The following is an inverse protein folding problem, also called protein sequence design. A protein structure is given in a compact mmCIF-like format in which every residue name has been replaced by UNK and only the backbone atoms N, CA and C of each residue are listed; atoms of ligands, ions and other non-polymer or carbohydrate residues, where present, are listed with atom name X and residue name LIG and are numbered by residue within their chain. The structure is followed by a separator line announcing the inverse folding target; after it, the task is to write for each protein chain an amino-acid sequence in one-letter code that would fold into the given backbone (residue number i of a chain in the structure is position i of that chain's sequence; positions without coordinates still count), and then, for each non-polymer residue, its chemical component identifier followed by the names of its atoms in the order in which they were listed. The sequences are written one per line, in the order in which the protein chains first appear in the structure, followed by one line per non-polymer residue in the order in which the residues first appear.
data_IF_629966448123
#
_entry.id   IF_629966448123
#
_cell.length_a   1.000
_cell.length_b   1.000
_cell.length_c   1.000
_cell.angle_alpha   90.00
_cell.angle_beta   90.00
_cell.angle_gamma   90.00
#
_symmetry.space_group_name_H-M   'P 1'
#
loop_
_entity.id
_entity.type
_entity.pdbx_description
1 polymer ?
#
# COMPACT_ATOMS: atom_id res chain seq x y z
N UNK A 1 4.16 45.37 5.31
CA UNK A 1 2.70 45.89 6.08
C UNK A 1 2.14 45.22 6.75
N UNK A 2 1.93 43.81 6.70
CA UNK A 2 1.44 42.87 7.90
C UNK A 2 1.91 42.50 9.06
N UNK A 3 3.66 42.58 9.14
CA UNK A 3 3.78 42.61 10.12
C UNK A 3 4.09 44.15 11.27
N UNK A 4 3.76 45.04 10.79
CA UNK A 4 3.37 46.35 11.82
C UNK A 4 1.91 46.32 12.29
N UNK A 5 1.24 45.44 11.60
CA UNK A 5 -0.17 45.55 12.31
C UNK A 5 -0.28 44.42 13.53
N UNK A 6 0.35 43.36 13.34
CA UNK A 6 0.29 42.35 14.46
C UNK A 6 1.07 42.97 15.99
N UNK A 7 2.10 44.01 15.41
CA UNK A 7 2.72 44.39 17.08
C UNK A 7 1.74 46.16 17.87
N UNK A 8 0.61 46.47 17.57
CA UNK A 8 -0.18 47.39 17.93
C UNK A 8 -1.48 46.18 18.46
N UNK A 9 -1.96 45.08 17.91
CA UNK A 9 -2.69 44.25 18.75
C UNK A 9 -2.11 43.29 19.91
N UNK A 10 -1.12 43.56 20.10
CA UNK A 10 -0.17 42.95 21.27
C UNK A 10 -0.45 44.31 22.24
N UNK A 11 -0.10 45.05 21.89
CA UNK A 11 -0.26 46.32 23.40
C UNK A 11 -1.07 46.84 23.36
N UNK A 12 -2.43 46.31 23.35
CA UNK A 12 -3.62 46.94 23.47
C UNK A 12 -3.89 45.75 25.12
N UNK A 13 -3.66 44.66 25.02
CA UNK A 13 -4.02 43.57 26.16
C UNK A 13 -3.24 43.30 27.69
N UNK A 14 -2.49 44.49 27.54
CA UNK A 14 -1.44 44.59 28.82
C UNK A 14 -1.86 45.17 29.90
N UNK A 15 -3.21 46.57 29.40
CA UNK A 15 -3.36 47.50 30.52
C UNK A 15 -5.10 47.45 31.37
N UNK A 16 -4.63 46.53 32.30
CA UNK A 16 -5.97 46.69 33.20
C UNK A 16 -5.24 45.57 34.91
N UNK A 17 -5.12 46.55 36.09
CA UNK A 17 -4.71 46.36 36.81
C UNK A 17 -4.76 47.53 37.14
N UNK A 18 -5.74 48.29 37.12
CA UNK A 18 -6.46 49.47 38.55
C UNK A 18 -6.65 49.13 39.53
N UNK A 19 -5.47 49.37 40.60
CA UNK A 19 -5.83 48.86 42.32
C UNK A 19 -7.40 50.12 42.40
N UNK A 20 -8.09 49.12 42.84
CA UNK A 20 -9.19 49.62 43.48
C UNK A 20 -9.14 49.85 44.95
N UNK A 21 -9.03 50.73 45.88
CA UNK A 21 -8.91 50.74 47.16
C UNK A 21 -10.16 49.60 47.84
N UNK A 22 -9.79 48.63 48.88
CA UNK A 22 -10.94 48.48 49.23
C UNK A 22 -11.75 49.17 50.10
N UNK A 23 -12.59 49.25 49.76
CA UNK A 23 -13.63 50.22 50.64
C UNK A 23 -14.56 49.12 51.24
N UNK A 24 -14.21 49.10 52.59
CA UNK A 24 -14.65 48.61 53.51
C UNK A 24 -15.56 48.80 53.48
N UNK A 25 -17.29 48.24 52.84
CA UNK A 25 -18.94 48.05 52.93
C UNK A 25 -19.08 47.11 54.53
N UNK A 26 -18.83 48.04 55.00
CA UNK A 26 -19.66 47.45 56.51
C UNK A 26 -21.09 46.33 56.04
N UNK A 27 -20.81 45.18 56.25
CA UNK A 27 -21.86 43.86 56.01
C UNK A 27 -22.95 44.21 56.84
N UNK A 28 -24.18 44.82 56.51
CA UNK A 28 -24.69 45.00 57.18
C UNK A 28 -25.56 43.93 57.40
N UNK A 29 -25.91 43.26 58.88
CA UNK A 29 -26.39 41.80 58.89
C UNK A 29 -27.74 41.93 58.00
N UNK A 30 -27.87 40.32 57.32
CA UNK A 30 -28.73 40.87 56.95
C UNK A 30 -29.99 40.17 57.94
N UNK A 31 -31.21 40.66 57.98
CA UNK A 31 -32.53 40.53 58.30
C UNK A 31 -33.00 39.02 58.00
N UNK A 32 -33.29 37.85 58.81
CA UNK A 32 -34.11 36.68 58.73
C UNK A 32 -35.18 36.66 57.43
N UNK A 33 -35.57 37.37 57.92
CA UNK A 33 -36.98 37.54 57.13
C UNK A 33 -36.75 38.33 55.74
N UNK A 34 -35.68 39.29 55.57
CA UNK A 34 -35.02 39.61 54.03
C UNK A 34 -34.65 38.56 53.58
N UNK A 35 -33.73 37.73 54.05
CA UNK A 35 -33.07 36.32 53.57
C UNK A 35 -33.76 35.81 53.33
N UNK A 36 -35.18 35.21 53.72
CA UNK A 36 -35.87 34.05 53.08
C UNK A 36 -36.92 34.27 52.44
N UNK A 37 -37.18 35.81 52.43
CA UNK A 37 -37.77 36.44 50.96
C UNK A 37 -37.46 36.13 50.10
N UNK A 38 -36.07 36.85 50.02
CA UNK A 38 -34.84 36.51 49.00
C UNK A 38 -34.87 35.10 48.42
N UNK A 39 -34.80 34.17 49.40
CA UNK A 39 -34.77 32.44 48.78
C UNK A 39 -35.76 31.99 48.31
N UNK A 40 -37.07 32.34 49.29
CA UNK A 40 -38.63 32.25 48.19
C UNK A 40 -38.74 32.95 46.92
N UNK A 41 -38.18 34.00 46.45
CA UNK A 41 -38.38 34.43 45.51
C UNK A 41 -36.93 33.88 44.30
N UNK A 42 -36.10 33.32 44.70
CA UNK A 42 -35.41 32.89 44.19
C UNK A 42 -36.30 31.11 43.91
N UNK A 43 -36.50 30.37 44.66
CA UNK A 43 -37.36 29.21 44.62
C UNK A 43 -38.62 29.29 43.60
N UNK A 44 -39.21 30.60 43.60
CA UNK A 44 -39.89 30.60 42.60
C UNK A 44 -39.68 30.82 41.36
N UNK A 45 -38.67 31.88 40.97
CA UNK A 45 -37.98 31.77 39.68
C UNK A 45 -37.11 30.70 39.08
N UNK A 46 -37.06 29.49 39.87
CA UNK A 46 -36.70 28.41 39.56
C UNK A 46 -37.41 27.73 39.27
N UNK A 47 -38.42 27.65 39.82
CA UNK A 47 -39.22 27.01 39.44
C UNK A 47 -40.13 27.07 38.12
N UNK A 48 -40.50 28.68 38.01
CA UNK A 48 -40.74 29.01 36.63
C UNK A 48 -40.12 28.86 35.66
N UNK A 49 -38.68 28.67 35.38
CA UNK A 49 -37.55 28.18 34.31
C UNK A 49 -37.86 26.95 34.81
N UNK A 50 -37.61 26.17 34.98
CA UNK A 50 -37.81 24.63 35.47
C UNK A 50 -39.29 24.33 33.88
N UNK A 51 -40.41 25.29 34.93
CA UNK A 51 -41.70 24.77 33.97
C UNK A 51 -41.81 25.32 32.43
N UNK A 52 -40.88 26.32 32.52
CA UNK A 52 -40.52 26.80 31.06
C UNK A 52 -39.90 25.96 30.36
N UNK A 53 -39.45 25.77 30.71
CA UNK A 53 -37.85 24.55 30.10
C UNK A 53 -38.26 23.20 30.44
N UNK A 54 -38.67 22.83 31.28
CA UNK A 54 -39.12 21.36 31.51
C UNK A 54 -40.69 21.16 30.48
N UNK A 55 -41.29 21.48 29.88
CA UNK A 55 -42.70 21.39 28.98
C UNK A 55 -42.29 19.91 28.44
N UNK A 56 -43.43 18.94 29.26
CA UNK A 56 -43.58 17.99 28.55
C UNK A 56 -43.30 17.80 26.79
N UNK A 57 -41.96 17.56 26.59
CA UNK A 57 -41.61 16.94 25.13
C UNK A 57 -42.87 16.13 24.55
N UNK A 58 -43.19 16.66 23.79
CA UNK A 58 -44.04 15.72 22.70
C UNK A 58 -43.39 14.45 22.58
N UNK A 59 -44.24 13.46 23.08
CA UNK A 59 -43.52 11.81 23.22
C UNK A 59 -44.06 11.12 21.85
N UNK A 60 -45.04 12.36 20.97
CA UNK A 60 -45.71 11.63 19.87
C UNK A 60 -44.26 11.26 18.63
N UNK A 61 -43.29 11.90 18.17
CA UNK A 61 -42.14 11.68 17.66
C UNK A 61 -41.47 10.39 17.94
N UNK A 62 -41.25 10.22 19.26
CA UNK A 62 -40.43 8.74 20.31
C UNK A 62 -40.99 7.62 20.05
N UNK A 63 -42.85 7.72 20.13
CA UNK A 63 -43.24 6.42 19.62
C UNK A 63 -43.57 6.51 18.03
N UNK A 64 -43.88 7.41 17.53
CA UNK A 64 -43.60 7.10 16.08
C UNK A 64 -42.19 6.35 15.36
N UNK A 65 -40.90 6.99 15.79
CA UNK A 65 -39.88 6.16 15.37
C UNK A 65 -39.64 5.02 16.58
N UNK A 66 -40.29 4.41 17.72
CA UNK A 66 -40.31 3.52 18.08
C UNK A 66 -41.28 2.25 17.23
N UNK A 67 -42.45 2.45 16.45
CA UNK A 67 -43.02 1.76 15.65
C UNK A 67 -42.42 1.67 14.11
N UNK A 68 -41.18 2.75 13.69
CA UNK A 68 -40.55 2.43 12.63
C UNK A 68 -39.83 1.77 12.67
N UNK A 69 -38.91 1.73 13.77
CA UNK A 69 -38.20 0.87 14.26
C UNK A 69 -38.74 -0.59 14.37
N UNK A 70 -39.66 -0.71 15.12
CA UNK A 70 -40.50 -2.44 15.29
C UNK A 70 -40.46 -2.85 13.94
N UNK A 71 -41.55 -1.82 13.05
CA UNK A 71 -41.70 -2.30 11.10
C UNK A 71 -40.10 -2.88 10.72
N UNK A 72 -39.29 -1.80 10.54
CA UNK A 72 -37.74 -2.47 10.39
C UNK A 72 -37.14 -3.75 10.97
N UNK A 73 -37.36 -4.23 12.29
CA UNK A 73 -37.14 -5.35 12.76
C UNK A 73 -37.98 -6.02 11.92
N UNK A 74 -39.19 -6.22 11.89
CA UNK A 74 -39.84 -7.19 11.30
C UNK A 74 -39.05 -7.37 9.73
N UNK A 75 -38.90 -6.31 9.40
CA UNK A 75 -38.55 -6.76 7.66
C UNK A 75 -37.29 -7.30 7.69
N UNK A 76 -36.21 -7.21 8.30
CA UNK A 76 -35.05 -7.55 8.50
C UNK A 76 -34.84 -9.01 9.12
N UNK A 77 -36.16 -9.31 10.17
CA UNK A 77 -36.69 -10.81 10.38
C UNK A 77 -37.38 -11.42 8.81
N UNK A 78 -37.73 -11.04 8.37
CA UNK A 78 -38.41 -11.92 6.86
C UNK A 78 -37.26 -11.93 6.20
N UNK A 79 -36.44 -11.02 5.82
CA UNK A 79 -35.00 -11.21 5.36
C UNK A 79 -33.75 -12.35 5.80
N UNK A 80 -33.99 -12.07 6.60
CA UNK A 80 -33.30 -13.22 7.42
C UNK A 80 -33.41 -15.03 7.37
N UNK A 81 -34.80 -14.79 6.90
CA UNK A 81 -35.41 -16.20 6.32
C UNK A 81 -35.43 -16.57 5.14
N UNK A 82 -34.59 -16.37 4.08
CA UNK A 82 -34.18 -17.04 3.26
C UNK A 82 -34.19 -18.36 3.70
N UNK A 83 -34.76 -19.75 3.63
CA UNK A 83 -34.59 -20.82 3.59
C UNK A 83 -33.57 -20.77 2.58
N UNK A 84 -32.50 -20.80 3.27
CA UNK A 84 -31.12 -21.03 2.13
C UNK A 84 -30.99 -22.73 1.32
N UNK A 85 -31.91 -22.43 -0.11
CA UNK A 85 -31.80 -23.48 -0.52
C UNK A 85 -30.41 -23.72 -0.37
N UNK A 86 -30.10 -24.93 0.18
CA UNK A 86 -28.65 -25.52 0.04
C UNK A 86 -28.64 -25.50 -1.38
N UNK A 87 -27.70 -24.76 -1.71
CA UNK A 87 -27.40 -25.33 -2.98
C UNK A 87 -26.21 -26.14 -2.89
N UNK A 88 -26.82 -27.02 -3.27
CA UNK A 88 -25.61 -28.52 -3.28
C UNK A 88 -24.20 -28.06 -3.72
N UNK A 89 -23.83 -27.50 -2.85
CA UNK A 89 -22.58 -27.16 -3.88
C UNK A 89 -21.72 -28.38 -4.20
N UNK A 90 -21.73 -28.71 -5.86
CA UNK A 90 -20.91 -29.94 -6.48
C UNK A 90 -19.97 -30.26 -5.59
N UNK A 91 -20.15 -31.51 -4.47
CA UNK A 91 -18.83 -32.11 -4.34
C UNK A 91 -17.40 -32.09 -4.87
N UNK A 92 -17.52 -31.58 -6.17
CA UNK A 92 -16.50 -31.69 -7.18
C UNK A 92 -17.06 -30.05 -7.83
N UNK A 93 -15.74 -28.99 -7.08
CA UNK A 93 -16.10 -28.34 -7.91
C UNK A 93 -14.97 -28.62 -9.18
N UNK A 94 -15.63 -28.15 -10.24
CA UNK A 94 -14.97 -28.82 -11.51
C UNK A 94 -13.43 -28.27 -11.20
N UNK A 95 -12.72 -29.14 -11.14
CA UNK A 95 -11.49 -29.12 -11.57
C UNK A 95 -11.06 -28.09 -12.69
N UNK A 96 -10.94 -27.08 -12.08
CA UNK A 96 -10.52 -25.74 -13.61
C UNK A 96 -9.15 -26.70 -14.17
N UNK A 97 -9.01 -27.42 -15.06
CA UNK A 97 -8.06 -28.27 -15.60
C UNK A 97 -6.96 -26.77 -15.33
N UNK A 98 -5.64 -27.15 -14.46
CA UNK A 98 -4.89 -26.09 -14.24
C UNK A 98 -3.71 -27.08 -15.31
N UNK A 99 -4.02 -28.03 -15.49
CA UNK A 99 -3.51 -28.89 -16.63
C UNK A 99 -1.86 -29.34 -15.89
N UNK A 100 -0.80 -28.97 -17.10
CA UNK A 100 0.23 -29.26 -16.32
C UNK A 100 1.12 -27.74 -15.80
N UNK A 101 0.00 -26.66 -15.53
CA UNK A 101 0.65 -25.19 -15.38
C UNK A 101 1.23 -25.69 -14.23
N UNK A 102 2.56 -24.80 -13.96
CA UNK A 102 3.36 -23.96 -13.59
C UNK A 102 2.81 -23.76 -11.84
N UNK A 103 2.98 -23.47 -11.19
CA UNK A 103 2.81 -22.68 -9.97
C UNK A 103 3.65 -21.66 -9.47
N UNK A 104 3.21 -20.53 -9.68
CA UNK A 104 4.65 -19.36 -9.26
C UNK A 104 3.87 -18.79 -8.16
N UNK A 105 4.82 -18.05 -7.34
CA UNK A 105 4.52 -16.98 -6.28
C UNK A 105 4.79 -15.56 -6.75
N UNK A 106 4.32 -14.81 -6.26
CA UNK A 106 4.33 -12.87 -6.41
C UNK A 106 6.38 -12.97 -6.82
N UNK A 107 7.01 -13.95 -5.78
CA UNK A 107 8.58 -13.43 -6.15
C UNK A 107 8.81 -14.98 -6.28
N UNK A 108 9.69 -14.85 -6.94
CA UNK A 108 10.58 -16.63 -7.39
C UNK A 108 12.23 -16.07 -7.27
N UNK A 109 12.66 -17.19 -6.71
CA UNK A 109 14.34 -17.43 -7.23
C UNK A 109 14.51 -17.69 -8.66
N UNK A 110 15.33 -17.25 -9.54
CA UNK A 110 15.48 -17.26 -10.60
C UNK A 110 16.81 -17.57 -11.18
N UNK A 111 17.00 -18.23 -11.53
CA UNK A 111 18.50 -18.82 -11.89
C UNK A 111 18.68 -18.28 -13.64
N UNK A 112 19.69 -17.34 -13.69
CA UNK A 112 20.16 -16.71 -15.29
C UNK A 112 21.48 -17.84 -15.67
N UNK A 113 21.43 -18.72 -16.44
CA UNK A 113 22.53 -19.36 -17.00
C UNK A 113 23.38 -18.52 -17.71
N UNK A 114 23.19 -17.31 -18.38
CA UNK A 114 24.19 -16.12 -18.86
C UNK A 114 24.81 -15.88 -18.08
N UNK A 115 24.52 -15.38 -17.37
CA UNK A 115 24.83 -14.52 -15.49
C UNK A 115 25.32 -15.50 -14.62
N UNK A 116 25.40 -17.03 -14.49
CA UNK A 116 25.85 -17.63 -14.04
C UNK A 116 25.35 -17.51 -12.40
N UNK A 117 23.82 -16.94 -12.10
CA UNK A 117 23.39 -16.20 -10.74
C UNK A 117 21.95 -16.58 -10.59
N UNK A 118 21.11 -16.15 -9.40
CA UNK A 118 20.23 -16.46 -9.18
C UNK A 118 19.86 -14.96 -8.91
N UNK A 119 18.86 -14.35 -9.08
CA UNK A 119 17.86 -12.98 -8.94
C UNK A 119 16.54 -13.49 -7.86
N UNK A 120 16.13 -12.55 -6.79
CA UNK A 120 14.92 -12.64 -6.57
C UNK A 120 13.85 -11.84 -7.63
N UNK A 121 12.90 -12.41 -8.40
CA UNK A 121 12.56 -12.10 -9.49
C UNK A 121 10.78 -11.87 -9.10
N UNK A 122 10.50 -10.48 -9.37
CA UNK A 122 8.98 -10.26 -9.47
C UNK A 122 8.17 -10.79 -10.48
N UNK A 123 7.39 -11.35 -10.39
CA UNK A 123 6.49 -12.27 -11.16
C UNK A 123 5.16 -10.79 -11.37
N UNK A 124 5.23 -10.24 -12.63
CA UNK A 124 3.69 -9.26 -12.99
C UNK A 124 3.00 -9.64 -13.99
N UNK A 125 2.05 -10.06 -13.47
CA UNK A 125 0.98 -10.25 -14.41
C UNK A 125 0.37 -9.12 -15.15
N UNK A 126 0.94 -7.86 -14.81
CA UNK A 126 0.35 -6.86 -15.30
C UNK A 126 1.33 -6.17 -16.39
N UNK A 127 2.71 -6.70 -16.63
CA UNK A 127 3.87 -6.19 -17.49
C UNK A 127 3.83 -7.43 -18.75
N UNK A 128 3.69 -6.70 -20.03
CA UNK A 128 3.89 -7.71 -21.13
C UNK A 128 5.40 -8.91 -20.98
N UNK A 129 6.37 -7.87 -20.88
CA UNK A 129 8.11 -8.22 -21.42
C UNK A 129 8.58 -8.07 -19.88
N UNK A 130 9.42 -9.30 -20.20
CA UNK A 130 10.81 -9.86 -18.97
C UNK A 130 11.44 -8.77 -18.85
N UNK A 131 12.46 -7.73 -18.06
CA UNK A 131 13.47 -6.61 -17.53
C UNK A 131 14.34 -7.91 -16.76
N UNK A 132 15.53 -7.15 -16.92
CA UNK A 132 16.99 -7.31 -16.13
C UNK A 132 17.46 -6.22 -15.98
N UNK A 133 17.70 -5.56 -14.67
CA UNK A 133 18.67 -4.79 -14.16
C UNK A 133 20.04 -4.85 -14.72
N UNK A 134 20.37 -3.66 -15.46
CA UNK A 134 21.19 -3.45 -16.26
C UNK A 134 21.74 -2.05 -16.21
N UNK A 135 23.02 -1.78 -15.93
CA UNK A 135 23.79 -0.49 -15.83
C UNK A 135 25.17 -0.54 -17.15
N UNK A 136 25.17 0.82 -17.46
CA UNK A 136 26.00 1.18 -18.36
C UNK A 136 26.14 0.69 -19.71
N UNK A 137 24.66 0.29 -19.79
CA UNK A 137 24.40 -0.30 -20.90
C UNK A 137 24.98 0.36 -22.43
N UNK A 138 26.03 -0.34 -23.32
CA UNK A 138 26.58 0.22 -24.40
C UNK A 138 26.53 -0.39 -25.57
N UNK A 139 26.35 -0.05 -26.69
CA UNK A 139 25.78 -0.51 -27.95
C UNK A 139 26.68 -0.83 -28.57
N UNK A 140 27.65 -1.60 -29.41
CA UNK A 140 28.51 -1.57 -30.54
C UNK A 140 28.16 -2.82 -31.04
N UNK A 141 28.68 -2.72 -32.63
CA UNK A 141 28.68 -3.86 -33.87
C UNK A 141 30.04 -5.11 -33.63
N UNK A 142 29.97 -6.32 -33.53
CA UNK A 142 30.76 -7.02 -33.84
C UNK A 142 30.19 -8.09 -34.84
N UNK A 143 30.70 -8.49 -35.78
CA UNK A 143 30.44 -9.08 -37.38
C UNK A 143 29.30 -8.92 -38.05
N UNK A 144 29.13 -7.38 -38.21
CA UNK A 144 27.86 -7.13 -38.69
C UNK A 144 26.77 -7.29 -37.47
N UNK A 145 27.09 -7.54 -36.51
CA UNK A 145 25.50 -7.56 -35.86
C UNK A 145 25.39 -6.91 -34.40
N UNK A 146 24.68 -6.67 -33.86
CA UNK A 146 24.15 -5.57 -32.89
C UNK A 146 24.48 -6.38 -31.63
N UNK A 147 25.40 -6.29 -30.76
CA UNK A 147 26.04 -6.38 -29.23
C UNK A 147 25.74 -5.06 -28.55
N UNK A 148 25.15 -5.63 -27.23
CA UNK A 148 25.78 -4.67 -25.76
C UNK A 148 26.32 -5.56 -24.80
N UNK A 149 26.67 -4.30 -24.12
CA UNK A 149 27.92 -5.05 -23.18
C UNK A 149 26.72 -3.76 -21.75
N UNK A 150 27.05 -4.45 -20.63
CA UNK A 150 26.38 -3.73 -19.61
C UNK A 150 26.72 -4.60 -18.35
N UNK A 151 26.51 -3.89 -17.33
CA UNK A 151 27.02 -4.55 -15.79
C UNK A 151 25.79 -5.08 -14.75
N UNK A 152 25.99 -5.55 -14.49
CA UNK A 152 25.04 -6.55 -13.50
C UNK A 152 25.68 -6.65 -11.97
N UNK A 153 24.52 -6.56 -11.08
CA UNK A 153 24.92 -6.58 -9.51
C UNK A 153 24.52 -8.08 -8.89
N UNK A 154 25.63 -8.83 -9.65
CA UNK A 154 25.08 -10.60 -9.33
C UNK A 154 25.53 -11.04 -7.87
N UNK A 155 26.14 -10.22 -7.04
CA UNK A 155 26.28 -10.93 -5.65
C UNK A 155 25.49 -9.66 -4.33
N UNK A 156 24.73 -8.98 -5.06
CA UNK A 156 23.76 -8.18 -4.32
C UNK A 156 24.93 -6.55 -4.93
N UNK A 157 23.49 -5.64 -4.32
CA UNK A 157 24.06 -4.11 -4.73
C UNK A 157 24.85 -3.65 -3.78
N UNK A 158 25.93 -4.25 -2.66
CA UNK A 158 26.91 -4.18 -2.02
C UNK A 158 27.89 -4.39 -3.03
N UNK A 159 28.00 -5.53 -3.93
CA UNK A 159 29.59 -5.45 -4.61
C UNK A 159 29.63 -5.15 -5.68
N UNK A 160 30.91 -5.28 -6.39
CA UNK A 160 31.04 -4.26 -7.44
C UNK A 160 30.00 -5.44 -8.83
N UNK A 161 29.81 -4.35 -9.88
CA UNK A 161 29.42 -5.36 -10.83
C UNK A 161 30.05 -6.33 -11.52
N UNK A 162 29.41 -7.28 -12.24
CA UNK A 162 30.33 -8.23 -13.33
C UNK A 162 29.43 -7.75 -14.69
N UNK A 163 30.68 -7.23 -15.65
CA UNK A 163 30.55 -7.04 -16.86
C UNK A 163 30.47 -8.08 -17.66
N UNK A 164 29.17 -7.90 -18.51
CA UNK A 164 28.86 -8.98 -19.68
C UNK A 164 28.80 -8.35 -20.80
N UNK A 165 28.70 -9.19 -21.62
CA UNK A 165 28.24 -8.53 -23.54
C UNK A 165 26.91 -9.67 -23.91
N UNK A 166 26.01 -9.65 -24.88
CA UNK A 166 25.07 -10.21 -25.73
C UNK A 166 24.69 -9.73 -26.56
N UNK A 167 24.29 -10.93 -27.62
CA UNK A 167 23.95 -10.02 -28.87
C UNK A 167 22.33 -10.24 -28.53
N UNK A 168 22.37 -8.63 -29.00
CA UNK A 168 21.11 -7.45 -29.12
C UNK A 168 19.78 -8.68 -29.94
N UNK A 169 18.76 -9.18 -29.90
CA UNK A 169 17.85 -9.76 -30.36
C UNK A 169 16.89 -8.67 -31.39
N UNK A 170 16.58 -7.79 -30.82
CA UNK A 170 15.76 -6.98 -30.76
C UNK A 170 15.75 -6.21 -30.01
N UNK A 171 14.95 -3.99 -30.42
CA UNK A 171 14.80 -3.44 -29.20
C UNK A 171 13.28 -3.29 -28.90
N UNK A 172 13.02 -2.96 -28.30
CA UNK A 172 12.11 -2.26 -27.58
C UNK A 172 11.48 -1.50 -27.28
N UNK A 173 10.21 -0.39 -26.99
CA UNK A 173 10.38 0.81 -26.69
C UNK A 173 8.90 0.69 -26.07
N UNK A 174 9.49 0.96 -24.58
CA UNK A 174 8.55 1.37 -23.41
C UNK A 174 7.77 2.56 -23.61
N UNK A 175 6.70 2.94 -23.92
CA UNK A 175 6.24 4.37 -23.58
C UNK A 175 5.57 4.29 -21.73
N UNK A 176 6.72 5.35 -21.55
CA UNK A 176 6.33 6.00 -20.21
C UNK A 176 5.05 7.40 -20.27
N UNK A 177 4.16 6.81 -19.12
CA UNK A 177 2.63 7.59 -19.52
C UNK A 177 3.10 9.03 -19.06
N UNK A 178 4.60 9.43 -18.26
CA UNK A 178 4.46 10.81 -17.88
C UNK A 178 5.68 11.32 -18.65
N UNK A 179 6.18 10.79 -19.67
CA UNK A 179 7.45 11.87 -20.33
C UNK A 179 7.00 11.20 -21.74
N UNK A 180 7.45 12.05 -22.68
CA UNK A 180 7.43 11.89 -24.31
C UNK A 180 8.73 11.53 -24.74
N UNK A 181 9.78 10.80 -23.80
CA UNK A 181 10.66 10.37 -24.28
C UNK A 181 10.45 8.62 -24.61
N UNK A 182 10.51 8.02 -26.18
CA UNK A 182 10.49 6.86 -25.69
C UNK A 182 12.00 6.07 -24.63
N UNK A 183 11.68 5.40 -24.62
CA UNK A 183 12.31 4.20 -23.66
C UNK A 183 12.91 3.48 -24.67
N UNK A 184 14.17 3.33 -25.63
CA UNK A 184 14.41 2.49 -26.46
C UNK A 184 15.77 1.20 -25.92
N UNK A 185 15.07 0.27 -25.22
CA UNK A 185 15.58 -1.20 -24.72
C UNK A 185 16.30 -1.74 -25.61
N UNK A 186 17.85 -2.53 -25.21
CA UNK A 186 18.26 -3.44 -26.25
C UNK A 186 17.76 -4.92 -25.45
N UNK A 187 17.03 -5.82 -25.94
CA UNK A 187 16.84 -6.98 -25.78
C UNK A 187 17.56 -8.29 -25.86
N UNK A 188 17.87 -8.73 -25.37
CA UNK A 188 18.93 -9.61 -25.10
C UNK A 188 17.79 -11.25 -24.57
N UNK A 189 18.61 -12.66 -25.65
CA UNK A 189 17.63 -13.86 -25.06
C UNK A 189 18.80 -14.02 -24.05
N UNK A 190 17.69 -15.06 -23.19
CA UNK A 190 18.28 -15.87 -21.95
C UNK A 190 17.19 -17.00 -21.38
N UNK A 191 18.33 -17.95 -20.93
CA UNK A 191 17.94 -19.35 -20.47
C UNK A 191 17.71 -19.41 -18.71
N UNK A 192 16.33 -19.33 -18.33
CA UNK A 192 15.88 -19.50 -16.93
C UNK A 192 15.89 -20.70 -16.72
N UNK A 193 16.13 -20.79 -15.34
CA UNK A 193 15.47 -21.91 -14.05
C UNK A 193 14.99 -21.52 -13.26
N UNK A 194 13.76 -21.83 -12.76
CA UNK A 194 12.94 -21.53 -12.00
C UNK A 194 12.83 -23.13 -11.20
N UNK A 195 13.24 -23.45 -9.87
CA UNK A 195 13.09 -24.70 -9.48
C UNK A 195 13.35 -26.48 -10.47
N UNK A 196 12.73 -26.75 -11.19
CA UNK A 196 13.09 -27.74 -11.88
C UNK A 196 12.42 -27.15 -13.60
N UNK A 197 11.79 -26.22 -13.59
CA UNK A 197 11.38 -25.85 -14.93
C UNK A 197 12.56 -24.87 -15.51
N UNK A 198 12.68 -25.72 -16.55
CA UNK A 198 13.70 -24.50 -17.36
C UNK A 198 12.90 -23.95 -18.63
N UNK A 199 13.29 -22.77 -19.08
CA UNK A 199 12.83 -22.00 -20.38
C UNK A 199 13.91 -21.14 -20.66
N UNK A 200 13.85 -20.60 -22.26
CA UNK A 200 14.17 -19.57 -22.83
C UNK A 200 13.27 -17.99 -22.91
N UNK A 201 13.65 -17.19 -22.35
CA UNK A 201 13.11 -15.86 -22.98
C UNK A 201 13.67 -14.82 -22.90
N UNK A 202 13.21 -13.69 -23.78
CA UNK A 202 13.46 -12.17 -23.67
C UNK A 202 13.49 -11.50 -22.73
N UNK A 203 14.49 -10.67 -22.61
CA UNK A 203 14.93 -9.95 -21.40
C UNK A 203 15.41 -8.38 -21.91
N UNK A 204 14.59 -7.48 -21.67
CA UNK A 204 14.89 -5.80 -21.82
C UNK A 204 15.88 -5.46 -20.82
N UNK A 205 16.92 -4.64 -21.41
CA UNK A 205 17.87 -4.35 -20.31
C UNK A 205 17.36 -2.67 -19.69
N UNK A 206 17.38 -2.78 -18.72
CA UNK A 206 16.84 -1.27 -18.40
C UNK A 206 17.39 -0.89 -17.14
N UNK A 207 17.93 0.00 -16.41
CA UNK A 207 17.82 0.64 -14.81
C UNK A 207 16.92 0.20 -14.08
N UNK A 208 17.08 -0.49 -12.80
CA UNK A 208 15.89 -0.58 -12.28
C UNK A 208 16.39 -0.77 -10.50
N UNK A 209 17.37 0.32 -10.54
CA UNK A 209 17.89 0.66 -9.51
C UNK A 209 16.99 1.07 -8.61
N UNK A 210 15.91 2.16 -8.72
CA UNK A 210 15.01 2.35 -8.12
C UNK A 210 14.22 1.35 -7.76
N UNK A 211 13.80 0.15 -7.87
CA UNK A 211 13.04 -1.00 -7.76
C UNK A 211 13.48 -2.36 -6.93
N UNK A 212 12.59 -2.64 -6.16
CA UNK A 212 13.24 -3.94 -5.41
C UNK A 212 13.58 -4.91 -5.73
N UNK A 213 13.38 -5.21 -6.83
CA UNK A 213 13.71 -6.57 -7.64
C UNK A 213 14.32 -6.20 -9.28
N UNK A 214 15.84 -6.94 -9.17
CA UNK A 214 16.52 -6.97 -10.17
C UNK A 214 16.07 -7.47 -11.25
N UNK A 215 14.88 -8.79 -11.38
CA UNK A 215 14.63 -9.61 -12.63
C UNK A 215 13.20 -9.46 -12.73
N UNK A 216 12.65 -9.04 -13.43
CA UNK A 216 10.96 -9.30 -13.41
C UNK A 216 10.63 -9.82 -14.50
N UNK A 217 9.72 -10.78 -14.79
CA UNK A 217 9.24 -12.04 -15.59
C UNK A 217 7.75 -11.31 -15.73
N UNK A 218 7.27 -11.08 -16.87
CA UNK A 218 6.27 -10.58 -17.59
C UNK A 218 5.36 -11.50 -18.23
N UNK A 219 4.16 -11.09 -18.89
CA UNK A 219 3.55 -12.37 -19.21
C UNK A 219 3.60 -13.02 -20.32
N UNK A 220 4.81 -12.61 -20.88
CA UNK A 220 5.19 -13.29 -22.28
C UNK A 220 5.82 -14.85 -21.91
N UNK A 221 6.18 -14.73 -20.93
CA UNK A 221 6.90 -15.38 -19.90
C UNK A 221 6.09 -16.77 -19.16
N UNK A 222 4.87 -16.03 -18.82
CA UNK A 222 4.12 -16.95 -17.89
C UNK A 222 3.39 -17.15 -19.13
N UNK A 223 2.53 -16.82 -20.22
CA UNK A 223 1.67 -17.38 -21.02
C UNK A 223 1.95 -18.90 -21.37
N UNK A 224 0.51 -19.77 -20.71
CA UNK A 224 0.47 -20.93 -21.59
C UNK A 224 1.36 -21.47 -20.41
N UNK A 225 2.27 -21.35 -19.49
CA UNK A 225 2.54 -22.17 -18.94
C UNK A 225 2.51 -22.10 -17.48
N UNK A 226 2.17 -21.31 -16.95
CA UNK A 226 2.25 -20.95 -15.51
C UNK A 226 0.64 -20.25 -14.76
N UNK A 227 0.35 -20.74 -13.92
CA UNK A 227 -0.81 -19.83 -12.79
C UNK A 227 -0.04 -18.97 -11.63
N UNK A 228 -0.15 -17.73 -11.35
CA UNK A 228 0.31 -17.27 -10.10
C UNK A 228 -0.49 -16.97 -9.03
N UNK A 229 0.37 -17.65 -7.52
CA UNK A 229 -0.62 -17.29 -7.11
C UNK A 229 0.51 -16.27 -5.85
N UNK A 230 -0.58 -15.20 -6.06
CA UNK A 230 0.16 -13.70 -5.41
C UNK A 230 0.55 -14.15 -3.81
N UNK A 231 -0.82 -15.09 -2.82
CA UNK A 231 -0.53 -14.94 -1.68
C UNK A 231 0.59 -15.91 -1.12
N UNK A 232 1.69 -16.08 -2.11
CA UNK A 232 2.82 -17.05 -1.65
C UNK A 232 4.31 -16.08 -2.58
N UNK A 233 5.55 -16.75 -2.04
CA UNK A 233 6.59 -16.55 -2.40
C UNK A 233 7.58 -17.41 -2.17
N UNK A 234 8.16 -17.72 -3.48
CA UNK A 234 9.44 -18.51 -3.61
C UNK A 234 8.52 -19.65 -3.45
N UNK A 235 7.52 -19.99 -4.06
CA UNK A 235 7.15 -21.61 -3.88
C UNK A 235 8.52 -22.83 -5.06
N UNK A 236 9.26 -22.00 -5.47
CA UNK A 236 10.14 -23.03 -5.47
C UNK A 236 11.39 -23.32 -5.08
N UNK A 237 11.59 -22.62 -3.75
CA UNK A 237 12.52 -22.31 -3.09
C UNK A 237 13.64 -21.17 -3.38
N UNK A 238 13.59 -20.66 -1.99
CA UNK A 238 15.20 -19.62 -2.26
C UNK A 238 16.18 -19.71 -1.76
N UNK A 239 17.05 -19.40 -2.93
CA UNK A 239 18.34 -20.14 -2.99
C UNK A 239 19.02 -18.68 -2.65
N UNK A 240 19.55 -19.01 -1.57
CA UNK A 240 20.36 -17.89 -0.74
C UNK A 240 21.78 -18.23 -1.28
N UNK A 241 22.68 -17.12 -1.56
CA UNK A 241 23.73 -17.47 -2.18
C UNK A 241 24.78 -17.65 -0.91
N UNK A 242 24.83 -19.39 -1.28
CA UNK A 242 26.17 -19.63 -0.48
C UNK A 242 27.42 -19.06 -1.41
N UNK A 243 28.32 -18.82 -0.77
CA UNK A 243 29.86 -18.36 -1.36
C UNK A 243 30.74 -19.95 -1.42
N UNK A 244 30.03 -20.65 -1.93
CA UNK A 244 30.73 -21.47 -2.04
C UNK A 244 32.58 -21.45 -1.94
N UNK A 245 33.24 -21.01 -1.33
CA UNK A 245 34.41 -20.86 -1.20
C UNK A 245 34.92 -22.49 -1.84
N UNK A 246 35.53 -22.54 -3.32
CA UNK A 246 36.28 -23.74 -3.90
C UNK A 246 37.48 -23.63 -3.07
N UNK A 247 37.65 -24.60 -2.05
CA UNK A 247 38.93 -25.12 -1.73
C UNK A 247 40.13 -25.74 -2.49
N UNK A 248 40.71 -24.33 -2.82
CA UNK A 248 42.03 -24.81 -3.50
C UNK A 248 42.41 -25.84 -2.94
N UNK A 249 42.36 -27.61 -3.77
CA UNK A 249 43.56 -28.66 -3.26
C UNK A 249 44.40 -28.38 -3.95
N UNK A 250 45.57 -28.45 -3.16
CA UNK A 250 46.91 -28.08 -4.24
C UNK A 250 46.73 -29.84 -3.99
N UNK A 251 47.31 -30.10 -5.31
CA UNK A 251 47.96 -31.80 -5.38
C UNK A 251 49.66 -31.58 -5.05
N UNK A 252 49.91 -31.83 -4.05
CA UNK A 252 51.44 -32.41 -4.33
C UNK A 252 51.69 -33.78 -5.13
#
# INVERSE_FOLDING_TARGET
MLKQLLAIVIATTLGGCAMTEPTTHATVPVDAATFNTRLAQQQDSLIEVINQRCQPQDTAPLVQLHEQVQLLQQQVASLETPKAKTVAVPKQCARTPLGDKFILGEVESVFVDELNTHFATRIDTGAESSSLDARNITLFERDGNQWVRFEVFTQGANTPPQQFEAKVVRFVRIKQDASEKEDRRPVIHAHLKIGQYAAETDLNLTDRSHLDYPLLLGRKFMKDIAVVDVSQRYVHGKVTHQVTSRSKHALN
#
